data_IF_677961007893
#
_entry.id   IF_677961007893
#
_cell.length_a   1.000
_cell.length_b   1.000
_cell.length_c   1.000
_cell.angle_alpha   90.00
_cell.angle_beta   90.00
_cell.angle_gamma   90.00
#
_symmetry.space_group_name_H-M   'P 1'
#
loop_
_entity.id
_entity.type
_entity.pdbx_description
1 polymer ?
#
# COMPACT_ATOMS: atom_id res chain seq x y z
N UNK A 1 1.64 -0.42 8.31
CA UNK A 1 0.52 0.46 8.60
C UNK A 1 -0.23 0.89 7.25
N UNK A 2 0.32 0.95 6.04
CA UNK A 2 -0.60 1.87 5.16
C UNK A 2 -1.53 1.26 4.24
N UNK A 3 -1.36 -0.59 4.11
CA UNK A 3 -2.18 -1.38 3.36
C UNK A 3 -3.44 -1.66 4.24
N UNK A 4 -3.92 -1.65 5.37
CA UNK A 4 -4.95 -1.42 6.56
C UNK A 4 -5.81 -0.17 6.21
N UNK A 5 -4.93 0.67 6.46
CA UNK A 5 -5.74 2.01 6.05
C UNK A 5 -6.52 2.24 4.82
N UNK A 6 -5.68 1.91 3.88
CA UNK A 6 -5.51 1.68 2.04
C UNK A 6 -7.31 0.92 1.80
N UNK A 7 -6.79 -0.11 2.41
CA UNK A 7 -8.25 -1.25 2.49
C UNK A 7 -9.59 -1.05 3.25
N UNK A 8 -9.28 -0.02 4.13
CA UNK A 8 -10.32 0.64 4.71
C UNK A 8 -11.14 1.43 3.97
N UNK A 9 -10.23 2.30 3.43
CA UNK A 9 -10.40 3.42 2.80
C UNK A 9 -10.97 2.87 1.15
N UNK A 10 -10.86 1.97 0.75
CA UNK A 10 -11.60 1.64 -0.12
C UNK A 10 -12.76 0.68 0.31
N UNK A 11 -12.83 0.01 1.35
CA UNK A 11 -14.27 -0.28 1.71
C UNK A 11 -15.49 0.88 2.03
N UNK A 12 -14.85 1.99 2.78
CA UNK A 12 -15.65 2.43 2.69
C UNK A 12 -16.19 4.10 1.64
N UNK A 13 -15.84 3.71 0.32
CA UNK A 13 -16.10 4.08 -0.91
C UNK A 13 -16.76 3.16 -1.48
N UNK A 14 -16.43 1.33 -1.57
CA UNK A 14 -17.62 0.89 -1.93
C UNK A 14 -18.94 0.62 -1.02
N UNK A 15 -18.87 1.03 0.05
CA UNK A 15 -20.36 1.52 1.12
C UNK A 15 -21.08 2.41 0.57
N UNK A 16 -20.26 3.67 -0.07
CA UNK A 16 -20.61 4.86 -0.63
C UNK A 16 -21.72 4.61 -2.13
N UNK A 17 -20.08 4.13 -2.80
CA UNK A 17 -20.65 4.08 -4.14
C UNK A 17 -22.03 2.66 -4.26
N UNK A 18 -22.31 1.82 -3.19
CA UNK A 18 -23.36 0.77 -3.38
C UNK A 18 -25.05 1.93 -3.18
N UNK A 19 -24.66 2.76 -2.23
CA UNK A 19 -25.82 3.74 -1.29
C UNK A 19 -26.13 4.84 -2.86
N UNK A 20 -25.44 5.07 -3.80
CA UNK A 20 -25.54 6.06 -4.89
C UNK A 20 -25.96 5.38 -5.29
N UNK A 21 -25.15 4.05 -5.95
CA UNK A 21 -26.05 3.01 -6.91
C UNK A 21 -27.30 2.86 -6.68
N UNK A 22 -28.16 2.57 -5.37
CA UNK A 22 -29.26 2.07 -5.18
C UNK A 22 -30.43 3.52 -4.97
N UNK A 23 -29.61 4.75 -4.80
CA UNK A 23 -30.25 5.72 -5.10
C UNK A 23 -30.71 6.41 -6.83
N UNK A 24 -29.54 6.20 -7.31
CA UNK A 24 -29.93 6.05 -9.01
C UNK A 24 -30.54 5.37 -9.73
N UNK A 25 -31.18 4.47 -8.75
CA UNK A 25 -32.04 2.70 -9.05
C UNK A 25 -33.26 3.20 -8.89
N UNK A 26 -33.61 3.89 -7.53
CA UNK A 26 -34.97 4.53 -7.28
C UNK A 26 -35.41 5.81 -7.67
N UNK A 27 -34.43 6.76 -7.77
CA UNK A 27 -34.75 8.03 -8.93
C UNK A 27 -35.53 7.43 -10.52
N UNK A 28 -34.16 6.39 -10.90
CA UNK A 28 -35.24 6.10 -12.35
C UNK A 28 -36.54 5.42 -12.64
N UNK A 29 -36.51 5.04 -11.18
CA UNK A 29 -37.97 3.78 -11.39
C UNK A 29 -39.42 5.08 -10.80
N UNK A 30 -38.72 6.08 -10.12
CA UNK A 30 -39.84 7.13 -10.19
C UNK A 30 -39.84 7.96 -11.83
N UNK A 31 -38.59 8.47 -12.12
CA UNK A 31 -39.01 8.73 -13.53
C UNK A 31 -39.67 8.29 -14.62
N UNK A 32 -39.58 6.59 -14.44
CA UNK A 32 -40.52 6.14 -15.17
C UNK A 32 -41.77 5.63 -14.88
N UNK A 33 -42.10 5.73 -13.60
CA UNK A 33 -43.52 6.07 -13.37
C UNK A 33 -44.42 7.33 -13.57
N UNK A 34 -43.44 8.54 -13.27
CA UNK A 34 -43.81 9.90 -14.16
C UNK A 34 -44.10 10.05 -15.47
N UNK A 35 -43.67 8.78 -16.31
CA UNK A 35 -43.68 8.90 -17.44
C UNK A 35 -42.59 10.04 -18.30
N UNK A 36 -41.15 9.80 -17.28
CA UNK A 36 -40.03 10.53 -17.85
C UNK A 36 -39.00 9.39 -18.75
N UNK A 37 -39.11 9.15 -19.58
CA UNK A 37 -38.08 7.89 -19.82
C UNK A 37 -36.64 8.09 -20.25
N UNK A 38 -36.83 9.58 -20.92
CA UNK A 38 -35.75 10.18 -21.25
C UNK A 38 -34.15 10.27 -20.20
N UNK A 39 -35.18 10.78 -19.05
CA UNK A 39 -34.45 11.08 -17.62
C UNK A 39 -33.98 9.51 -16.85
N UNK A 40 -35.21 8.78 -17.03
CA UNK A 40 -34.99 7.43 -16.76
C UNK A 40 -33.61 6.87 -17.02
N UNK A 41 -33.44 7.04 -18.55
CA UNK A 41 -32.25 6.27 -19.00
C UNK A 41 -30.79 6.98 -18.87
N UNK A 42 -30.89 8.73 -18.59
CA UNK A 42 -29.36 9.09 -18.11
C UNK A 42 -29.39 8.54 -16.61
N UNK A 43 -30.26 8.74 -15.57
CA UNK A 43 -30.01 8.13 -14.31
C UNK A 43 -29.34 6.77 -14.43
N UNK A 44 -29.94 6.01 -14.93
CA UNK A 44 -29.46 4.16 -15.51
C UNK A 44 -28.11 4.71 -16.50
N UNK A 45 -28.04 5.32 -17.01
CA UNK A 45 -26.51 5.78 -17.60
C UNK A 45 -25.64 6.18 -16.54
N UNK A 46 -26.03 6.79 -15.67
CA UNK A 46 -25.18 7.54 -14.41
C UNK A 46 -24.73 5.94 -13.62
N UNK A 47 -25.77 5.19 -13.17
CA UNK A 47 -26.08 4.15 -12.36
C UNK A 47 -25.17 2.90 -13.03
N UNK A 48 -24.84 2.89 -14.46
CA UNK A 48 -23.85 1.99 -14.86
C UNK A 48 -22.72 2.72 -14.64
N UNK A 49 -22.36 4.02 -14.61
CA UNK A 49 -20.89 4.70 -14.46
C UNK A 49 -20.31 3.91 -12.78
N UNK A 50 -21.60 4.35 -12.25
CA UNK A 50 -21.19 3.93 -10.75
C UNK A 50 -21.03 2.56 -10.29
N UNK A 51 -22.02 1.89 -10.93
CA UNK A 51 -21.44 0.08 -10.80
C UNK A 51 -19.99 0.26 -11.45
N UNK A 52 -19.40 0.52 -12.61
CA UNK A 52 -18.35 0.24 -12.88
C UNK A 52 -17.20 0.93 -11.98
N UNK A 53 -17.41 1.89 -11.63
CA UNK A 53 -16.39 2.21 -10.56
C UNK A 53 -16.56 1.22 -8.83
N UNK A 54 -17.62 0.77 -8.81
CA UNK A 54 -17.89 0.00 -7.23
C UNK A 54 -17.41 -1.33 -8.22
N UNK A 55 -17.50 -2.05 -9.00
CA UNK A 55 -16.48 -3.12 -9.31
C UNK A 55 -15.15 -3.64 -9.45
N UNK A 56 -14.57 -2.39 -9.99
CA UNK A 56 -13.13 -1.80 -9.56
C UNK A 56 -12.71 -0.99 -8.51
N UNK A 57 -13.59 -1.07 -7.25
CA UNK A 57 -13.13 -0.83 -5.78
C UNK A 57 -13.36 -2.24 -4.97
N UNK A 58 -14.38 -3.16 -5.75
CA UNK A 58 -14.32 -4.46 -4.96
C UNK A 58 -12.74 -5.22 -5.17
N UNK A 59 -12.57 -5.30 -6.62
CA UNK A 59 -11.39 -5.65 -6.97
C UNK A 59 -9.92 -5.24 -6.21
N UNK A 60 -9.90 -4.05 -6.08
CA UNK A 60 -9.04 -3.60 -5.18
C UNK A 60 -9.22 -4.11 -3.73
N UNK A 61 -10.32 -4.44 -3.12
CA UNK A 61 -10.17 -5.01 -1.69
C UNK A 61 -10.14 -6.21 -2.03
N UNK A 62 -10.27 -7.32 -3.17
CA UNK A 62 -9.91 -8.42 -2.69
C UNK A 62 -7.97 -8.70 -2.90
N UNK A 63 -7.50 -7.75 -3.84
CA UNK A 63 -5.96 -7.72 -4.08
C UNK A 63 -5.18 -7.12 -3.14
N UNK A 64 -6.15 -6.34 -2.10
CA UNK A 64 -5.32 -6.03 -1.04
C UNK A 64 -6.29 -6.84 -0.20
N UNK A 65 -6.87 -7.57 0.36
CA UNK A 65 -6.44 -8.52 1.22
C UNK A 65 -5.52 -9.81 1.19
N UNK A 66 -5.64 -10.19 -0.63
CA UNK A 66 -4.46 -11.11 -0.74
C UNK A 66 -3.14 -10.55 -0.29
N UNK A 67 -2.88 -9.59 -0.48
CA UNK A 67 -1.45 -9.13 -0.16
C UNK A 67 -1.39 -8.98 1.46
N UNK A 68 -2.37 -8.82 2.22
CA UNK A 68 -2.61 -9.03 3.43
C UNK A 68 -2.37 -10.56 4.06
N UNK A 69 -2.75 -11.04 3.48
CA UNK A 69 -2.69 -12.39 3.53
C UNK A 69 -1.22 -13.17 3.36
N UNK A 70 -0.71 -12.46 2.37
CA UNK A 70 0.78 -12.96 1.88
C UNK A 70 1.57 -12.51 2.79
N UNK A 71 1.31 -11.06 3.12
CA UNK A 71 2.46 -11.14 4.31
C UNK A 71 2.74 -11.51 5.66
N UNK A 72 1.00 -11.54 5.86
CA UNK A 72 1.00 -12.45 7.30
C UNK A 72 1.71 -13.97 6.97
N UNK A 73 1.55 -14.66 6.23
CA UNK A 73 2.19 -15.97 5.92
C UNK A 73 4.01 -15.64 5.63
N UNK A 74 4.57 -14.35 4.77
CA UNK A 74 6.27 -14.40 4.71
C UNK A 74 6.99 -14.01 6.29
N UNK A 75 6.03 -13.64 7.14
CA UNK A 75 6.70 -13.31 8.23
C UNK A 75 7.28 -14.03 8.86
N UNK A 76 6.61 -15.46 9.52
CA UNK A 76 6.93 -16.40 10.15
C UNK A 76 7.84 -17.27 8.97
N UNK A 77 8.22 -16.68 8.43
CA UNK A 77 9.03 -17.88 7.29
C UNK A 77 10.28 -16.60 7.29
N UNK A 78 10.35 -15.63 7.38
CA UNK A 78 11.69 -14.54 7.60
C UNK A 78 12.38 -15.02 9.17
N UNK A 79 11.02 -14.67 9.83
CA UNK A 79 11.40 -15.31 11.10
C UNK A 79 12.77 -16.40 11.28
N UNK A 80 11.82 -17.60 10.60
CA UNK A 80 12.92 -18.92 10.59
C UNK A 80 14.21 -19.00 10.17
N UNK A 81 14.16 -18.44 9.36
CA UNK A 81 15.45 -17.78 8.37
C UNK A 81 16.31 -16.81 8.99
N UNK A 82 15.63 -15.96 9.73
CA UNK A 82 16.87 -15.41 10.93
C UNK A 82 17.01 -16.11 12.04
N UNK A 83 16.21 -16.83 12.28
CA UNK A 83 16.86 -17.56 13.26
C UNK A 83 17.84 -18.79 13.27
N UNK A 84 17.49 -18.92 12.12
CA UNK A 84 18.55 -20.28 11.64
C UNK A 84 20.26 -19.81 11.33
N UNK A 85 19.72 -18.88 10.65
CA UNK A 85 20.89 -17.93 10.31
C UNK A 85 21.64 -17.78 11.69
N UNK A 86 21.27 -16.89 12.30
CA UNK A 86 21.96 -16.56 13.97
C UNK A 86 22.75 -17.52 14.40
N UNK A 87 21.65 -18.77 14.54
CA UNK A 87 21.73 -19.95 15.23
C UNK A 87 23.31 -20.83 14.54
N UNK A 88 23.44 -20.52 13.50
CA UNK A 88 24.70 -20.77 12.60
C UNK A 88 25.99 -20.42 12.68
N UNK A 89 25.69 -19.00 12.74
CA UNK A 89 26.80 -17.98 12.55
C UNK A 89 27.35 -18.14 14.66
N UNK A 90 26.33 -18.23 15.29
CA UNK A 90 27.00 -19.08 16.71
C UNK A 90 27.83 -19.91 16.61
N UNK A 91 27.42 -21.17 15.93
CA UNK A 91 27.84 -22.51 15.80
C UNK A 91 29.45 -22.30 15.93
N UNK A 92 29.69 -21.24 14.35
CA UNK A 92 30.88 -20.85 14.05
C UNK A 92 32.40 -20.70 15.05
N UNK A 93 31.75 -19.53 15.80
CA UNK A 93 32.56 -19.45 16.97
C UNK A 93 33.72 -20.64 17.86
N UNK A 94 32.71 -21.69 17.59
CA UNK A 94 32.85 -23.04 18.88
C UNK A 94 33.95 -23.92 18.09
N UNK A 95 34.59 -23.72 16.89
CA UNK A 95 35.16 -24.45 16.04
C UNK A 95 36.58 -23.86 15.33
N UNK A 96 37.67 -23.62 16.30
CA UNK A 96 38.53 -23.37 16.45
C UNK A 96 39.38 -22.34 17.15
N UNK A 97 39.92 -22.66 18.56
CA UNK A 97 41.08 -22.20 18.80
C UNK A 97 41.19 -22.88 20.36
N UNK A 98 41.33 -24.67 20.02
CA UNK A 98 42.37 -24.94 21.38
C UNK A 98 43.59 -25.42 20.46
N UNK A 99 44.41 -24.22 20.08
CA UNK A 99 45.96 -24.32 20.02
C UNK A 99 46.52 -22.74 21.19
N UNK A 100 46.89 -23.07 22.29
CA UNK A 100 47.58 -22.48 23.02
C UNK A 100 48.31 -21.02 22.52
N UNK A 101 47.72 -20.48 22.66
CA UNK A 101 47.73 -18.87 22.36
C UNK A 101 48.72 -18.72 23.34
N UNK A 102 50.68 -18.59 22.88
CA UNK A 102 51.18 -17.94 23.65
C UNK A 102 51.26 -16.50 23.22
N UNK A 103 50.86 -15.61 24.36
CA UNK A 103 51.29 -14.24 24.58
C UNK A 103 52.57 -14.17 24.37
N UNK A 104 53.53 -13.67 23.09
CA UNK A 104 55.31 -13.53 23.52
C UNK A 104 54.65 -11.16 23.56
N UNK A 105 55.73 -11.45 24.99
CA UNK A 105 55.47 -10.03 24.84
C UNK A 105 56.68 -9.08 23.82
N UNK A 106 56.35 -8.15 23.74
CA UNK A 106 57.13 -7.34 22.58
C UNK A 106 58.25 -7.30 23.09
N UNK A 107 59.52 -6.99 22.62
CA UNK A 107 60.90 -7.45 22.89
C UNK A 107 61.06 -5.40 23.03
N UNK A 108 61.58 -4.59 23.53
CA UNK A 108 61.65 -3.38 22.86
C UNK A 108 63.01 -3.18 22.66
N UNK A 109 63.01 -2.57 20.88
CA UNK A 109 63.87 -2.30 20.41
C UNK A 109 63.69 -2.13 18.34
N UNK A 110 63.80 -0.63 18.86
CA UNK A 110 64.31 0.75 17.47
C UNK A 110 63.23 0.51 16.08
N UNK A 111 62.66 1.33 16.15
CA UNK A 111 62.24 2.11 14.87
C UNK A 111 62.80 1.97 13.62
N UNK A 112 61.80 2.00 12.92
CA UNK A 112 61.31 3.06 11.80
C UNK A 112 60.43 2.82 10.66
N UNK A 113 59.62 3.45 10.46
CA UNK A 113 58.88 4.01 9.24
C UNK A 113 58.09 2.99 8.51
N UNK A 114 57.59 2.75 8.04
CA UNK A 114 56.38 3.55 7.04
C UNK A 114 55.11 3.56 7.01
N UNK A 115 54.59 4.50 6.22
CA UNK A 115 53.19 5.07 6.49
C UNK A 115 52.48 4.47 5.25
N UNK A 116 51.23 3.93 4.87
CA UNK A 116 50.00 3.67 4.11
C UNK A 116 48.94 3.27 4.42
N UNK A 117 48.71 4.98 4.38
CA UNK A 117 47.21 5.27 4.56
C UNK A 117 46.49 4.51 3.05
N UNK A 118 45.09 3.98 3.42
CA UNK A 118 43.89 3.97 2.19
C UNK A 118 42.78 3.49 3.09
N UNK A 119 42.15 5.52 2.92
CA UNK A 119 40.61 5.09 3.42
C UNK A 119 39.71 4.70 1.48
N UNK A 120 38.82 4.06 1.89
CA UNK A 120 38.15 3.98 0.96
C UNK A 120 36.40 3.74 0.90
N UNK A 121 36.11 4.91 1.38
CA UNK A 121 34.58 5.16 1.24
C UNK A 121 34.16 5.71 -0.16
N UNK A 122 33.41 4.45 -0.67
CA UNK A 122 32.83 4.78 -1.71
C UNK A 122 31.11 4.76 -1.35
N UNK A 123 30.46 5.43 -0.92
CA UNK A 123 28.98 5.97 -1.40
C UNK A 123 28.57 6.14 -2.65
N UNK A 124 27.51 4.73 -3.02
CA UNK A 124 26.94 4.77 -4.62
C UNK A 124 25.36 5.45 -4.17
N UNK A 125 24.92 6.70 -4.30
CA UNK A 125 23.49 7.32 -4.51
C UNK A 125 23.22 7.26 -5.63
N UNK A 126 22.12 7.17 -6.05
CA UNK A 126 21.23 7.74 -7.66
C UNK A 126 20.77 5.91 -7.54
N UNK A 127 19.46 6.15 -8.23
CA UNK A 127 18.28 7.43 -8.95
C UNK A 127 16.84 6.63 -8.77
N UNK A 128 16.32 7.89 -8.26
CA UNK A 128 14.48 8.15 -8.46
C UNK A 128 14.11 7.90 -9.44
N UNK A 129 13.39 6.95 -10.44
CA UNK A 129 12.08 7.23 -11.14
C UNK A 129 11.11 7.46 -10.80
N UNK A 130 10.69 8.67 -11.00
CA UNK A 130 9.20 9.04 -10.56
C UNK A 130 8.20 8.57 -12.02
N UNK A 131 7.48 7.68 -11.13
CA UNK A 131 6.68 7.43 -12.56
C UNK A 131 5.03 7.94 -12.08
N UNK A 132 5.22 9.36 -12.97
CA UNK A 132 3.53 9.95 -12.43
C UNK A 132 2.49 8.97 -13.16
N UNK A 133 1.40 8.92 -12.67
CA UNK A 133 -0.12 8.62 -13.00
C UNK A 133 -0.67 9.74 -12.38
N UNK A 134 -0.96 10.30 -13.11
CA UNK A 134 -2.13 11.64 -12.98
C UNK A 134 -2.94 10.45 -13.60
N UNK A 135 -4.21 9.92 -12.15
CA UNK A 135 -6.01 9.64 -12.53
C UNK A 135 -6.21 10.69 -11.90
N UNK A 136 -6.75 12.20 -12.32
CA UNK A 136 -7.88 12.86 -11.51
C UNK A 136 -9.26 12.09 -11.57
N UNK A 137 -9.61 11.53 -10.76
CA UNK A 137 -10.91 11.11 -10.05
C UNK A 137 -11.23 11.58 -9.20
N UNK A 138 -11.53 12.91 -8.70
CA UNK A 138 -12.15 13.30 -7.95
C UNK A 138 -13.51 14.11 -7.84
N UNK A 139 -14.05 14.51 -9.54
CA UNK A 139 -14.75 15.13 -10.04
C UNK A 139 -15.98 14.24 -9.96
N UNK A 140 -16.26 13.18 -8.97
CA UNK A 140 -17.90 12.59 -8.78
C UNK A 140 -18.44 13.39 -7.65
N UNK A 141 -17.53 13.94 -6.42
CA UNK A 141 -18.17 14.09 -5.07
C UNK A 141 -18.51 15.48 -5.50
N UNK A 142 -18.69 16.26 -6.46
CA UNK A 142 -19.02 17.56 -6.86
C UNK A 142 -20.48 17.70 -7.09
N UNK A 143 -20.99 16.55 -7.89
CA UNK A 143 -22.30 16.43 -8.82
C UNK A 143 -24.11 16.35 -7.16
N UNK A 144 -23.59 16.69 -6.06
CA UNK A 144 -24.81 16.17 -5.03
C UNK A 144 -24.79 17.80 -4.13
N UNK A 145 -24.16 18.89 -4.45
CA UNK A 145 -24.60 19.73 -3.79
C UNK A 145 -25.36 20.55 -4.33
N UNK A 146 -26.45 21.38 -4.17
CA UNK A 146 -27.21 21.90 -4.82
C UNK A 146 -28.91 21.75 -5.72
N UNK A 147 -29.59 21.11 -4.65
CA UNK A 147 -31.01 21.68 -4.77
C UNK A 147 -31.26 21.67 -3.61
N UNK A 148 -31.46 22.28 -2.69
CA UNK A 148 -32.44 22.94 -1.53
C UNK A 148 -33.95 23.25 -2.49
N UNK A 149 -34.74 22.16 -2.46
CA UNK A 149 -36.38 22.58 -2.97
C UNK A 149 -36.67 23.63 -1.55
N UNK A 150 -36.73 25.28 -2.18
CA UNK A 150 -37.53 26.10 -0.90
C UNK A 150 -38.90 25.97 -1.02
N UNK A 151 -39.68 25.37 -0.16
CA UNK A 151 -40.91 25.32 -0.12
C UNK A 151 -41.28 26.36 0.96
N UNK A 152 -41.75 27.75 -0.09
CA UNK A 152 -42.81 28.95 0.03
C UNK A 152 -43.33 28.66 -1.27
N UNK A 153 -44.64 28.44 -0.85
CA UNK A 153 -45.72 29.50 -0.90
C UNK A 153 -47.61 29.04 -0.64
N UNK A 154 -48.24 29.89 0.30
CA UNK A 154 -49.39 29.80 1.12
C UNK A 154 -50.53 29.21 0.27
#
# INVERSE_FOLDING_TARGET
MNLFISANKARQRLLRLSETTEKLKRRAAVSVQAGKENEARDLLFQKKKVMQALDNTKSRIELLDELAANLIEAIPLKDRQLVTTVSSDLEIEKQDDESPVRVMSPSPENSEKDSLNMNDNQELQERTNELSTEHKTDDLEGFLEGHGIDNNDE
#
